data_IF_164796541673
#
_entry.id   IF_164796541673
#
_cell.length_a   1.000
_cell.length_b   1.000
_cell.length_c   1.000
_cell.angle_alpha   90.00
_cell.angle_beta   90.00
_cell.angle_gamma   90.00
#
_symmetry.space_group_name_H-M   'P 1'
#
loop_
_entity.id
_entity.type
_entity.pdbx_description
1 polymer ?
#
# COMPACT_ATOMS: atom_id res chain seq x y z
N UNK A 1 8.56 -5.28 6.83
CA UNK A 1 9.22 -4.20 6.20
C UNK A 1 9.62 -4.89 5.05
N UNK A 2 10.12 -4.16 4.06
CA UNK A 2 11.08 -4.69 2.95
C UNK A 2 11.99 -5.10 3.14
N UNK A 3 12.75 -6.28 2.88
CA UNK A 3 14.29 -6.80 3.27
C UNK A 3 15.44 -6.93 2.18
N UNK A 4 16.85 -6.72 2.54
CA UNK A 4 17.67 -6.60 1.57
C UNK A 4 17.17 -7.63 0.42
N UNK A 5 17.33 -7.21 -1.18
CA UNK A 5 17.34 -8.17 -2.28
C UNK A 5 15.89 -8.75 -2.56
N UNK A 6 14.84 -7.85 -1.92
CA UNK A 6 13.94 -8.52 -2.26
C UNK A 6 13.09 -7.83 -3.76
N UNK A 7 12.65 -8.69 -4.25
CA UNK A 7 12.23 -8.81 -5.83
C UNK A 7 10.29 -8.50 -5.52
N UNK A 8 9.82 -9.16 -4.30
CA UNK A 8 8.39 -9.55 -4.65
C UNK A 8 7.65 -8.03 -3.78
N UNK A 9 6.32 -8.38 -3.14
CA UNK A 9 5.72 -7.42 -2.27
C UNK A 9 6.06 -7.61 -0.88
N UNK A 10 5.88 -6.47 -0.07
CA UNK A 10 5.70 -7.11 1.67
C UNK A 10 4.67 -8.53 2.04
N UNK A 11 4.98 -9.29 2.75
CA UNK A 11 4.24 -9.76 3.16
C UNK A 11 3.35 -9.32 3.53
N UNK A 12 2.02 -9.92 3.45
CA UNK A 12 0.83 -9.14 3.57
C UNK A 12 0.34 -9.19 5.10
N UNK A 13 -0.14 -8.46 5.51
CA UNK A 13 -0.75 -8.19 7.18
C UNK A 13 -2.36 -7.98 6.80
N UNK A 14 -3.14 -7.71 6.16
CA UNK A 14 -4.40 -7.33 6.10
C UNK A 14 -4.67 -8.40 4.82
N UNK A 15 -6.70 -9.05 4.78
CA UNK A 15 -6.93 -9.75 4.20
C UNK A 15 -6.72 -9.14 3.09
N UNK A 16 -6.80 -7.86 2.55
CA UNK A 16 -6.94 -6.81 1.82
C UNK A 16 -5.59 -7.12 0.48
N UNK A 17 -4.46 -6.99 1.12
CA UNK A 17 -3.05 -6.84 0.85
C UNK A 17 -3.42 -8.63 0.12
N UNK A 18 -3.77 -9.34 0.59
CA UNK A 18 -3.57 -11.01 0.45
C UNK A 18 -3.86 -11.23 -1.09
N UNK A 19 -5.02 -10.58 -0.90
CA UNK A 19 -5.97 -10.66 -2.55
C UNK A 19 -4.96 -9.87 -3.50
N UNK A 20 -4.79 -8.80 -2.72
CA UNK A 20 -3.75 -8.24 -4.21
C UNK A 20 -2.83 -8.99 -4.26
N UNK A 21 -1.66 -9.83 -2.96
CA UNK A 21 -1.10 -10.48 -3.84
C UNK A 21 -1.10 -11.81 -4.87
N UNK A 22 -2.08 -12.15 -4.88
CA UNK A 22 -3.11 -13.25 -5.76
C UNK A 22 -3.32 -12.66 -7.01
N UNK A 23 -4.23 -11.54 -6.58
CA UNK A 23 -4.50 -10.62 -8.03
C UNK A 23 -3.08 -10.21 -8.73
N UNK A 24 -2.00 -9.59 -8.34
CA UNK A 24 -0.85 -9.69 -8.83
C UNK A 24 -0.08 -10.68 -9.37
N UNK A 25 -0.12 -11.54 -9.50
CA UNK A 25 0.35 -12.87 -9.42
C UNK A 25 -0.58 -13.66 -10.83
N UNK A 26 -1.32 -13.55 -10.69
CA UNK A 26 -2.79 -13.66 -11.84
C UNK A 26 -2.25 -12.60 -12.75
N UNK A 27 -2.17 -11.18 -12.75
CA UNK A 27 -1.56 -10.60 -13.54
C UNK A 27 -0.44 -10.72 -14.38
N UNK A 28 0.49 -11.03 -13.23
CA UNK A 28 2.20 -10.97 -13.59
C UNK A 28 2.20 -12.21 -14.66
N UNK A 29 1.37 -13.50 -14.53
CA UNK A 29 1.83 -14.73 -15.20
C UNK A 29 1.15 -14.25 -16.97
N UNK A 30 0.20 -13.49 -16.95
CA UNK A 30 -0.58 -12.73 -18.03
C UNK A 30 1.01 -12.04 -18.84
N UNK A 31 1.32 -11.25 -17.77
CA UNK A 31 2.34 -10.28 -18.37
C UNK A 31 3.74 -11.07 -19.19
N UNK A 32 4.21 -12.12 -18.29
CA UNK A 32 5.35 -12.66 -18.82
C UNK A 32 4.84 -13.68 -20.02
N UNK A 33 3.44 -14.08 -19.78
CA UNK A 33 3.12 -15.28 -20.86
C UNK A 33 2.82 -14.45 -22.32
N UNK A 34 2.41 -12.84 -22.32
CA UNK A 34 2.65 -12.03 -23.77
C UNK A 34 3.93 -11.89 -23.87
N UNK A 35 5.23 -11.25 -22.86
CA UNK A 35 6.09 -10.79 -23.24
C UNK A 35 6.96 -11.90 -23.58
N UNK A 36 7.05 -12.97 -23.27
CA UNK A 36 7.40 -14.11 -23.90
C UNK A 36 6.90 -14.37 -24.98
N UNK A 37 5.52 -14.45 -25.32
CA UNK A 37 5.48 -14.51 -26.92
C UNK A 37 5.76 -13.94 -27.60
N UNK A 38 5.69 -12.61 -27.54
CA UNK A 38 6.31 -11.27 -28.58
C UNK A 38 7.87 -11.69 -28.62
N UNK A 39 8.23 -12.06 -28.07
CA UNK A 39 9.99 -11.80 -27.35
C UNK A 39 10.52 -13.49 -28.84
N UNK A 40 8.97 -14.65 -28.63
CA UNK A 40 9.25 -15.54 -29.42
C UNK A 40 8.89 -15.00 -30.93
N UNK A 41 8.38 -14.19 -31.45
CA UNK A 41 8.31 -13.94 -32.29
C UNK A 41 9.08 -12.88 -32.93
N UNK A 42 9.99 -12.13 -32.18
CA UNK A 42 10.96 -11.30 -32.88
C UNK A 42 12.28 -12.02 -33.14
N UNK A 43 12.31 -13.31 -32.32
CA UNK A 43 13.11 -14.05 -32.43
C UNK A 43 13.01 -14.63 -33.65
N UNK A 44 11.73 -15.58 -33.91
CA UNK A 44 11.29 -16.45 -35.06
C UNK A 44 11.30 -15.39 -36.55
N UNK A 45 11.19 -14.22 -36.20
CA UNK A 45 10.82 -13.75 -37.54
C UNK A 45 12.41 -13.26 -38.17
N UNK A 46 13.22 -12.84 -37.25
CA UNK A 46 14.68 -12.42 -37.33
C UNK A 46 15.44 -13.77 -37.73
N UNK A 47 15.25 -14.72 -37.26
CA UNK A 47 16.07 -15.90 -37.12
C UNK A 47 16.32 -16.63 -38.84
N UNK A 48 15.25 -16.40 -39.60
CA UNK A 48 14.83 -17.03 -41.06
C UNK A 48 15.72 -16.56 -41.66
N UNK A 49 15.86 -17.19 -42.80
CA UNK A 49 16.79 -17.17 -44.21
C UNK A 49 15.85 -17.17 -45.03
N UNK A 50 14.47 -17.68 -44.76
CA UNK A 50 13.18 -17.50 -45.69
C UNK A 50 12.60 -16.46 -46.10
N UNK A 51 11.99 -16.01 -46.98
CA UNK A 51 11.36 -14.65 -47.48
C UNK A 51 10.23 -14.79 -47.99
N UNK A 52 9.03 -13.90 -47.74
CA UNK A 52 8.06 -13.73 -48.47
C UNK A 52 8.23 -12.28 -48.89
N UNK A 53 8.05 -11.46 -49.58
CA UNK A 53 7.59 -10.28 -50.07
C UNK A 53 6.28 -9.96 -50.36
N UNK A 54 5.00 -10.83 -50.61
CA UNK A 54 3.88 -10.53 -51.15
C UNK A 54 3.30 -9.68 -49.95
N UNK A 55 2.05 -8.69 -50.58
CA UNK A 55 1.39 -8.27 -49.37
C UNK A 55 0.43 -9.27 -49.19
N UNK A 56 0.23 -10.10 -48.16
CA UNK A 56 -1.00 -10.80 -47.63
C UNK A 56 -2.43 -9.89 -47.57
N UNK A 57 -3.37 -10.36 -48.42
CA UNK A 57 -4.69 -9.73 -47.06
C UNK A 57 -4.38 -10.74 -45.52
N UNK A 58 -4.75 -9.89 -44.25
CA UNK A 58 -5.10 -9.92 -42.69
C UNK A 58 -5.50 -9.76 -41.95
N UNK A 59 -7.35 -9.62 -42.86
CA UNK A 59 -8.42 -9.34 -41.79
C UNK A 59 -8.66 -11.39 -41.09
N UNK A 60 -8.31 -12.16 -41.46
CA UNK A 60 -8.42 -13.31 -40.36
C UNK A 60 -7.25 -13.13 -39.37
N UNK A 61 -6.20 -12.83 -39.73
CA UNK A 61 -4.87 -12.20 -38.04
C UNK A 61 -5.76 -11.22 -37.37
N UNK A 62 -6.39 -10.00 -38.22
CA UNK A 62 -6.63 -9.03 -37.93
C UNK A 62 -7.77 -9.17 -36.35
N UNK A 63 -8.68 -10.13 -37.08
CA UNK A 63 -9.45 -11.08 -35.75
C UNK A 63 -9.01 -11.64 -34.59
N UNK A 64 -8.23 -12.25 -34.53
CA UNK A 64 -7.56 -13.00 -34.01
C UNK A 64 -6.82 -11.75 -32.70
N UNK A 65 -5.78 -11.42 -33.47
CA UNK A 65 -4.82 -10.25 -32.51
C UNK A 65 -5.95 -9.17 -31.65
N UNK A 66 -7.51 -8.81 -32.23
CA UNK A 66 -8.18 -8.38 -31.51
C UNK A 66 -9.31 -8.77 -30.21
N UNK A 67 -9.25 -9.69 -30.84
CA UNK A 67 -10.24 -10.30 -30.24
C UNK A 67 -9.34 -11.36 -28.90
N UNK A 68 -8.46 -11.82 -29.14
CA UNK A 68 -7.24 -12.56 -28.10
C UNK A 68 -6.99 -11.36 -26.70
N UNK A 69 -6.06 -9.99 -27.30
CA UNK A 69 -6.46 -9.36 -26.35
C UNK A 69 -7.28 -9.01 -25.40
N UNK A 70 -8.41 -8.70 -26.19
CA UNK A 70 -9.81 -8.34 -25.44
C UNK A 70 -10.70 -9.03 -24.02
N UNK A 71 -10.34 -10.40 -24.43
CA UNK A 71 -10.48 -11.15 -23.58
C UNK A 71 -9.65 -11.58 -22.28
N UNK A 72 -8.18 -11.14 -22.75
CA UNK A 72 -7.45 -11.05 -21.48
C UNK A 72 -7.35 -9.72 -20.66
N UNK A 73 -8.35 -8.95 -20.93
CA UNK A 73 -8.41 -7.76 -20.16
C UNK A 73 -9.37 -8.20 -19.53
N UNK A 74 -10.77 -8.99 -19.88
CA UNK A 74 -11.72 -9.14 -19.37
C UNK A 74 -11.25 -10.28 -18.09
N UNK A 75 -10.57 -10.64 -18.64
CA UNK A 75 -9.36 -12.32 -17.16
C UNK A 75 -8.99 -11.29 -16.51
N UNK A 76 -8.65 -10.19 -16.43
CA UNK A 76 -7.95 -8.96 -15.40
C UNK A 76 -8.85 -8.00 -14.88
N UNK A 77 -9.86 -7.51 -15.75
CA UNK A 77 -10.83 -6.64 -15.20
C UNK A 77 -11.84 -7.26 -14.00
N UNK A 78 -12.21 -8.93 -14.31
CA UNK A 78 -13.12 -9.41 -13.51
C UNK A 78 -13.00 -9.13 -11.83
N UNK A 79 -11.36 -10.33 -11.54
CA UNK A 79 -10.64 -9.84 -10.29
C UNK A 79 -10.63 -8.69 -9.61
N UNK A 80 -10.00 -7.55 -10.66
CA UNK A 80 -9.48 -6.45 -10.18
C UNK A 80 -10.83 -5.63 -9.90
N UNK A 81 -11.87 -5.71 -10.29
CA UNK A 81 -13.03 -5.02 -9.75
C UNK A 81 -14.06 -5.75 -8.57
N UNK A 82 -13.72 -6.68 -8.29
CA UNK A 82 -14.04 -7.66 -7.54
C UNK A 82 -13.25 -7.16 -5.87
N UNK A 83 -12.03 -6.93 -6.18
CA UNK A 83 -10.90 -6.14 -5.12
C UNK A 83 -11.65 -4.69 -4.43
N UNK A 84 -11.23 -4.28 -5.63
CA UNK A 84 -11.72 -2.80 -5.53
C UNK A 84 -13.16 -2.63 -5.04
N UNK A 85 -14.21 -3.04 -4.99
CA UNK A 85 -15.20 -2.90 -4.42
C UNK A 85 -15.33 -3.46 -3.14
N UNK A 86 -13.99 -4.63 -2.62
CA UNK A 86 -14.11 -5.31 -1.41
C UNK A 86 -13.08 -4.03 -0.16
N UNK A 87 -12.40 -3.66 -1.26
CA UNK A 87 -11.58 -2.52 -0.64
C UNK A 87 -12.45 -0.93 0.20
N UNK A 88 -13.32 -1.01 -1.02
CA UNK A 88 -14.33 0.48 -0.71
C UNK A 88 -15.15 0.18 0.51
N UNK A 89 -15.77 -1.84 0.33
CA UNK A 89 -16.78 -2.05 1.35
C UNK A 89 -16.60 -1.46 3.47
N UNK A 90 -17.25 -0.37 3.48
CA UNK A 90 -17.29 0.48 4.80
C UNK A 90 -17.80 -0.97 5.70
N UNK A 91 -16.49 -1.21 6.46
CA UNK A 91 -17.20 -1.75 7.58
C UNK A 91 -17.65 -1.16 8.90
N UNK A 92 -18.25 -1.67 9.35
CA UNK A 92 -18.73 -0.86 11.03
C UNK A 92 -17.23 -0.51 11.91
N UNK A 93 -16.29 -0.26 11.81
CA UNK A 93 -15.23 0.21 12.50
C UNK A 93 -14.89 0.35 14.11
N UNK A 94 -14.05 -0.35 14.85
CA UNK A 94 -14.47 -0.36 16.48
C UNK A 94 -13.28 1.06 16.78
N UNK A 95 -12.70 1.36 16.04
CA UNK A 95 -11.50 2.43 16.25
C UNK A 95 -12.21 3.62 15.03
N UNK A 96 -11.67 4.60 15.14
CA UNK A 96 -11.37 5.90 13.97
C UNK A 96 -10.16 6.61 14.60
N UNK A 97 -9.37 6.40 13.89
CA UNK A 97 -7.93 7.64 13.83
C UNK A 97 -7.65 8.60 12.80
N UNK A 98 -7.50 9.56 13.17
CA UNK A 98 -6.96 10.92 12.26
C UNK A 98 -5.27 10.56 11.82
N UNK A 99 -5.19 10.73 10.57
CA UNK A 99 -3.71 11.00 10.87
C UNK A 99 -3.70 12.29 9.84
N UNK A 100 -2.80 13.25 10.09
CA UNK A 100 -2.29 14.62 9.91
C UNK A 100 -1.34 15.10 9.21
N UNK A 101 -0.96 14.85 7.87
CA UNK A 101 0.55 15.11 7.38
C UNK A 101 1.16 16.80 7.51
N UNK A 102 2.16 16.60 8.22
CA UNK A 102 2.63 18.00 8.39
C UNK A 102 4.25 18.05 7.67
N UNK A 103 5.28 19.43 7.41
CA UNK A 103 6.47 19.60 6.96
C UNK A 103 7.17 19.18 8.52
N UNK A 104 7.74 18.65 8.21
CA UNK A 104 7.87 16.87 7.85
C UNK A 104 7.57 15.92 8.74
N UNK A 105 6.71 15.52 9.16
CA UNK A 105 6.02 14.31 10.63
C UNK A 105 4.31 13.72 10.38
N UNK A 106 4.21 13.00 10.99
CA UNK A 106 2.91 12.72 11.31
C UNK A 106 2.13 12.87 12.46
N UNK A 107 0.92 13.50 12.84
CA UNK A 107 -0.14 13.96 13.94
C UNK A 107 -0.78 12.53 13.76
N UNK A 108 -1.27 12.14 15.05
CA UNK A 108 -2.33 11.05 15.27
C UNK A 108 -3.29 11.28 16.22
N UNK A 109 -4.28 11.60 16.01
CA UNK A 109 -5.66 11.62 16.84
C UNK A 109 -6.48 10.66 17.39
N UNK A 110 -6.57 9.82 18.52
CA UNK A 110 -8.15 8.99 18.83
C UNK A 110 -8.88 9.41 19.49
N UNK A 111 -10.00 10.01 18.42
CA UNK A 111 -10.98 11.03 19.71
C UNK A 111 -12.15 10.43 20.21
N UNK A 112 -12.63 9.17 19.70
CA UNK A 112 -13.81 8.11 19.69
C UNK A 112 -14.00 8.12 21.62
N UNK A 113 -12.90 7.88 22.26
CA UNK A 113 -13.45 7.42 23.45
C UNK A 113 -12.62 9.23 24.56
N UNK A 114 -11.32 9.32 24.03
CA UNK A 114 -10.82 10.85 24.89
C UNK A 114 -10.20 11.54 23.34
N UNK A 115 -9.50 12.57 23.92
CA UNK A 115 -8.81 13.48 23.40
C UNK A 115 -7.28 12.57 23.25
N UNK A 116 -6.98 11.70 22.62
CA UNK A 116 -5.10 11.21 22.72
C UNK A 116 -5.13 11.97 21.47
N UNK A 117 -3.45 12.53 21.54
CA UNK A 117 -3.52 12.99 20.39
C UNK A 117 -1.68 13.45 20.90
N UNK A 118 -0.98 12.80 19.59
CA UNK A 118 0.32 12.89 19.36
C UNK A 118 1.25 13.15 18.01
N UNK A 119 2.70 13.75 18.19
CA UNK A 119 3.48 14.34 17.20
C UNK A 119 4.28 12.64 16.89
N UNK A 120 4.43 12.12 15.33
CA UNK A 120 5.58 10.90 15.08
C UNK A 120 6.86 11.85 14.20
N UNK A 121 7.71 11.61 14.58
CA UNK A 121 8.74 12.12 14.06
C UNK A 121 9.72 11.00 13.63
N UNK A 122 10.01 10.85 12.62
CA UNK A 122 11.63 9.90 12.46
C UNK A 122 13.01 9.71 13.36
N UNK A 123 13.47 9.25 13.96
CA UNK A 123 14.31 9.15 14.75
C UNK A 123 15.36 9.47 13.70
N UNK A 124 16.63 10.08 14.43
CA UNK A 124 18.04 10.76 13.58
C UNK A 124 18.67 9.29 13.68
N UNK A 125 19.34 9.35 12.78
CA UNK A 125 20.16 7.88 12.72
C UNK A 125 21.26 8.00 13.80
N UNK A 126 21.52 8.73 14.41
CA UNK A 126 22.90 8.80 15.65
C UNK A 126 22.26 8.75 16.93
N UNK A 127 20.72 8.68 17.22
CA UNK A 127 19.93 8.53 18.35
C UNK A 127 19.21 7.18 17.95
N UNK A 128 19.67 6.49 17.20
CA UNK A 128 19.08 4.76 16.98
C UNK A 128 19.69 3.99 17.74
N UNK A 129 18.97 3.18 18.64
CA UNK A 129 19.24 2.08 19.33
C UNK A 129 19.88 0.64 18.33
N UNK A 130 21.05 0.44 18.58
CA UNK A 130 21.13 -1.32 18.42
C UNK A 130 20.22 -2.23 17.30
N UNK A 131 19.91 -2.16 16.18
CA UNK A 131 18.76 -3.24 15.85
C UNK A 131 17.48 -2.52 15.36
N UNK A 132 17.74 -1.42 15.41
CA UNK A 132 16.30 -0.39 14.72
C UNK A 132 16.96 -0.20 13.06
N UNK A 133 15.83 0.15 12.77
CA UNK A 133 15.98 0.49 10.91
C UNK A 133 15.82 1.82 10.97
N UNK A 134 17.22 2.25 10.08
CA UNK A 134 17.70 3.74 9.73
C UNK A 134 16.20 4.03 8.60
N UNK A 135 16.03 5.71 9.30
CA UNK A 135 14.74 6.19 7.79
C UNK A 135 13.53 5.44 8.01
N UNK A 136 13.05 4.85 9.17
CA UNK A 136 11.75 3.87 9.30
C UNK A 136 11.45 4.26 10.70
N UNK A 137 11.87 4.24 11.73
CA UNK A 137 11.60 3.87 12.93
C UNK A 137 11.13 5.90 13.47
N UNK A 138 9.88 5.91 14.43
CA UNK A 138 9.62 7.06 14.98
C UNK A 138 9.85 7.22 16.43
N UNK A 139 9.36 8.17 16.88
CA UNK A 139 9.59 8.15 18.36
C UNK A 139 8.58 7.79 18.74
N UNK A 140 7.10 8.06 18.42
CA UNK A 140 5.72 7.67 18.83
C UNK A 140 5.31 6.94 17.55
N UNK A 141 4.64 5.95 17.71
CA UNK A 141 3.97 4.80 16.76
C UNK A 141 2.62 4.64 17.03
N UNK A 142 2.28 4.68 16.02
CA UNK A 142 0.62 4.50 15.91
C UNK A 142 0.45 2.83 16.50
N UNK A 143 -0.19 3.10 17.80
CA UNK A 143 -0.48 1.72 18.59
C UNK A 143 -1.74 1.50 18.10
N UNK A 144 -2.37 0.47 17.43
CA UNK A 144 -3.98 -0.15 17.11
C UNK A 144 -4.12 -1.50 17.76
N UNK A 145 -5.52 -2.02 17.76
CA UNK A 145 -5.71 -3.18 18.66
C UNK A 145 -5.45 -3.57 16.88
N UNK A 146 -5.28 -4.97 16.93
CA UNK A 146 -5.09 -6.15 16.02
C UNK A 146 -6.65 -6.92 15.91
N UNK A 147 -6.97 -7.96 15.28
CA UNK A 147 -8.14 -8.00 14.37
C UNK A 147 -9.30 -7.08 14.57
N UNK A 148 -9.24 -5.76 14.49
CA UNK A 148 -9.99 -5.27 14.65
C UNK A 148 -10.36 -4.37 13.40
N UNK A 149 -11.41 -4.18 12.62
CA UNK A 149 -11.75 -3.01 11.81
C UNK A 149 -11.43 -1.57 11.82
N UNK A 150 -10.46 -0.52 11.69
CA UNK A 150 -9.71 0.13 11.62
C UNK A 150 -10.23 1.25 10.61
N UNK A 151 -10.84 2.44 11.29
CA UNK A 151 -11.13 3.33 10.14
C UNK A 151 -10.12 4.79 10.58
N UNK A 152 -9.54 5.01 9.44
CA UNK A 152 -8.04 5.74 9.44
C UNK A 152 -9.30 7.47 8.43
N UNK A 153 -8.65 8.28 8.53
CA UNK A 153 -9.29 9.21 8.57
C UNK A 153 -7.92 9.94 8.08
N UNK A 154 -7.48 10.82 6.55
CA UNK A 154 -6.65 10.97 6.34
C UNK A 154 -6.24 12.42 5.79
N UNK A 155 -5.70 13.70 6.34
CA UNK A 155 -5.55 14.35 5.59
C UNK A 155 -4.17 15.49 6.27
N UNK A 156 -4.19 16.97 5.62
CA UNK A 156 -2.82 17.53 5.95
C UNK A 156 -2.94 18.72 6.13
N UNK A 157 -2.22 19.23 7.15
CA UNK A 157 -2.40 20.96 7.62
C UNK A 157 -1.58 22.12 6.16
N UNK A 158 -0.86 21.45 5.68
CA UNK A 158 0.15 22.29 5.32
C UNK A 158 0.22 21.92 3.79
N UNK A 159 0.83 20.85 2.85
CA UNK A 159 0.79 20.57 1.52
C UNK A 159 0.24 19.19 1.46
N UNK A 160 0.17 18.67 -0.13
CA UNK A 160 0.28 17.07 0.23
C UNK A 160 1.09 15.82 0.55
N UNK A 161 0.42 15.04 1.17
CA UNK A 161 0.77 14.08 1.49
C UNK A 161 0.49 13.20 1.11
N UNK A 162 1.24 11.85 1.33
CA UNK A 162 0.47 10.23 1.22
C UNK A 162 0.64 9.42 2.32
N UNK A 163 -0.08 9.01 3.34
CA UNK A 163 0.09 7.92 4.21
C UNK A 163 -0.08 7.03 3.10
N UNK A 164 1.20 5.76 3.66
CA UNK A 164 1.06 4.61 3.11
C UNK A 164 1.98 3.67 3.75
N UNK A 165 1.18 2.88 3.84
CA UNK A 165 1.77 1.37 5.17
C UNK A 165 1.84 0.00 3.94
N UNK A 166 2.51 -0.28 3.13
CA UNK A 166 2.54 -1.34 2.20
C UNK A 166 2.01 -2.54 2.09
N UNK A 167 2.46 -3.17 3.89
CA UNK A 167 1.98 -4.84 4.04
C UNK A 167 0.73 -4.76 4.85
N UNK A 168 -0.22 -3.21 4.42
CA UNK A 168 -1.34 -3.41 4.56
C UNK A 168 -2.15 -3.26 3.68
N UNK A 169 -1.76 -2.90 2.57
CA UNK A 169 -2.02 -2.86 1.30
C UNK A 169 -3.01 -1.20 0.66
N UNK A 170 -2.16 -0.71 1.84
CA UNK A 170 -2.68 1.04 1.76
C UNK A 170 -2.38 2.01 1.97
N UNK A 171 -2.42 2.87 0.53
CA UNK A 171 -2.06 4.26 0.34
C UNK A 171 -3.42 5.49 0.39
N UNK A 172 -3.22 6.54 0.55
CA UNK A 172 -3.84 7.60 1.28
C UNK A 172 -3.36 8.66 0.50
N UNK A 173 -4.11 10.22 -0.29
CA UNK A 173 -3.33 10.91 0.20
C UNK A 173 -4.05 11.90 0.95
N UNK A 174 -3.06 12.78 1.87
CA UNK A 174 -3.62 13.85 2.49
C UNK A 174 -3.32 15.19 1.93
N UNK A 175 -5.08 15.23 2.34
CA UNK A 175 -5.03 16.58 0.92
C UNK A 175 -5.25 17.69 1.76
N UNK A 176 -5.00 19.26 1.80
CA UNK A 176 -5.06 20.01 2.57
C UNK A 176 -7.15 20.70 2.34
N UNK A 177 -7.85 20.66 3.52
CA UNK A 177 -9.02 21.01 3.99
C UNK A 177 -9.65 19.41 3.13
N UNK A 178 -9.21 17.66 2.87
CA UNK A 178 -9.80 17.42 2.50
C UNK A 178 -9.79 15.91 3.41
N UNK A 179 -10.95 15.51 3.94
CA UNK A 179 -10.85 14.47 4.78
C UNK A 179 -10.97 13.18 4.04
N UNK A 180 -10.00 12.40 3.70
CA UNK A 180 -10.20 11.08 3.34
C UNK A 180 -10.32 9.92 3.71
N UNK A 181 -10.91 9.03 3.89
CA UNK A 181 -11.13 7.57 4.53
C UNK A 181 -10.80 6.15 3.99
N UNK A 182 -10.10 6.11 4.91
CA UNK A 182 -10.00 4.35 4.63
C UNK A 182 -10.00 3.62 5.74
N UNK A 183 -9.90 2.03 5.01
CA UNK A 183 -10.03 1.09 5.95
C UNK A 183 -9.38 -0.10 6.37
N UNK A 184 -9.17 -0.99 7.15
CA UNK A 184 -8.45 -1.93 7.09
C UNK A 184 -8.14 -2.86 8.60
N UNK A 185 -8.33 -4.45 8.31
CA UNK A 185 -7.94 -4.72 9.77
C UNK A 185 -6.67 -5.61 9.16
N UNK A 186 -5.65 -5.61 10.87
CA UNK A 186 -4.08 -6.19 10.80
C UNK A 186 -4.89 -7.62 11.53
N UNK A 187 -4.18 -8.43 11.24
CA UNK A 187 -4.60 -9.81 11.56
C UNK A 187 -3.38 -10.74 12.56
N UNK A 188 -2.30 -10.02 12.44
CA UNK A 188 -1.24 -10.28 13.29
C UNK A 188 -0.73 -9.44 13.89
N UNK A 189 -0.52 -9.30 15.21
CA UNK A 189 0.47 -8.69 16.02
C UNK A 189 1.63 -8.33 15.46
N UNK A 190 2.12 -7.16 15.42
CA UNK A 190 3.62 -6.68 14.77
C UNK A 190 3.86 -5.25 15.05
N UNK A 191 4.91 -4.49 13.94
CA UNK A 191 5.08 -3.29 13.92
C UNK A 191 5.40 -3.17 12.06
N UNK A 192 4.43 -2.39 11.92
CA UNK A 192 4.56 -2.50 9.87
C UNK A 192 5.09 -0.81 9.83
N UNK A 193 5.62 -0.67 8.46
CA UNK A 193 6.47 0.38 8.35
C UNK A 193 5.99 0.60 7.02
N UNK A 194 5.85 2.23 6.83
CA UNK A 194 5.05 3.01 6.24
C UNK A 194 6.24 4.26 5.85
N UNK A 195 6.04 4.75 4.38
CA UNK A 195 6.79 6.00 4.04
C UNK A 195 5.90 6.89 2.83
N UNK A 196 6.32 8.62 3.73
CA UNK A 196 5.23 9.33 2.89
C UNK A 196 5.03 9.14 1.39
N UNK A 197 4.63 9.57 0.30
CA UNK A 197 3.95 8.38 -0.66
C UNK A 197 3.77 9.74 -1.89
N UNK A 198 3.64 11.02 -1.31
CA UNK A 198 3.68 12.07 -1.91
C UNK A 198 4.70 13.46 -2.00
N UNK A 199 5.18 13.73 -2.97
CA UNK A 199 5.94 14.73 -2.72
C UNK A 199 5.84 15.91 -2.00
N UNK A 200 6.68 16.30 -0.48
CA UNK A 200 5.50 17.24 0.15
C UNK A 200 7.11 18.06 0.49
N UNK A 201 8.26 18.43 -0.23
CA UNK A 201 9.43 19.08 0.08
C UNK A 201 10.97 18.84 0.68
N UNK A 202 11.42 19.57 1.47
CA UNK A 202 13.05 18.66 1.21
C UNK A 202 13.08 17.58 2.52
N UNK A 203 12.13 17.09 3.42
CA UNK A 203 12.84 16.11 4.04
C UNK A 203 11.41 15.60 3.29
N UNK A 204 10.87 14.83 2.39
CA UNK A 204 9.80 13.97 1.78
C UNK A 204 10.34 12.83 2.04
N UNK A 205 11.93 12.28 2.23
CA UNK A 205 12.53 11.23 2.30
C UNK A 205 12.11 10.55 3.70
N UNK A 206 12.04 11.62 5.29
CA UNK A 206 12.42 11.45 6.45
C UNK A 206 11.27 11.80 7.37
N UNK A 207 10.10 11.45 6.69
CA UNK A 207 8.67 11.08 7.46
C UNK A 207 7.95 10.11 7.25
N UNK A 208 8.58 8.74 8.16
CA UNK A 208 8.46 7.30 7.76
C UNK A 208 6.70 7.14 8.91
N UNK A 209 6.13 6.37 8.54
CA UNK A 209 4.94 6.02 9.04
C UNK A 209 4.89 4.49 10.03
N UNK A 210 4.64 4.74 11.40
CA UNK A 210 4.95 3.13 12.04
C UNK A 210 3.91 2.89 12.62
N UNK A 211 3.27 1.59 12.42
CA UNK A 211 2.03 0.98 13.26
C UNK A 211 2.56 -0.15 14.13
N UNK A 212 1.92 0.06 15.07
CA UNK A 212 2.25 -1.45 15.89
C UNK A 212 0.79 -1.65 16.20
N UNK A 213 0.71 -3.17 15.87
CA UNK A 213 -0.59 -4.15 16.22
C UNK A 213 -0.45 -4.72 17.49
N UNK A 214 -1.49 -4.65 18.61
CA UNK A 214 -1.36 -5.44 19.80
C UNK A 214 -2.60 -6.18 20.17
N UNK A 215 -2.45 -6.94 20.87
CA UNK A 215 -4.11 -7.27 21.55
C UNK A 215 -4.67 -5.99 22.60
N UNK A 216 -5.75 -5.89 21.71
CA UNK A 216 -6.76 -4.85 22.39
C UNK A 216 -6.58 -4.58 24.35
N UNK A 217 -6.22 -5.50 24.64
CA UNK A 217 -5.49 -5.15 26.60
C UNK A 217 -4.70 -4.29 26.61
N UNK A 218 -3.67 -4.69 25.42
CA UNK A 218 -2.10 -3.73 25.37
C UNK A 218 -2.82 -2.65 24.77
N UNK A 219 -3.54 -2.51 24.04
CA UNK A 219 -3.97 -1.23 23.65
C UNK A 219 -4.65 -0.12 24.60
N UNK A 220 -5.95 -0.74 24.99
CA UNK A 220 -6.22 -0.22 26.37
C UNK A 220 -5.47 0.66 27.58
N UNK A 221 -4.55 -0.23 27.78
CA UNK A 221 -3.17 0.31 28.64
C UNK A 221 -2.35 1.31 27.97
N UNK A 222 -1.73 1.02 26.99
CA UNK A 222 -0.87 2.30 26.10
C UNK A 222 -1.90 3.57 26.49
N UNK A 223 -3.20 3.33 25.88
CA UNK A 223 -4.17 4.29 25.05
C UNK A 223 -4.47 5.56 26.81
N UNK A 224 -4.48 4.58 28.17
CA UNK A 224 -4.55 4.99 29.45
C UNK A 224 -3.15 5.50 29.37
N UNK A 225 -2.04 5.11 29.58
CA UNK A 225 -0.87 5.81 29.94
C UNK A 225 -0.25 7.10 28.99
N UNK A 226 -0.81 6.62 27.61
CA UNK A 226 -0.37 8.04 27.02
C UNK A 226 -0.82 9.33 27.10
N UNK A 227 -2.26 9.14 27.74
CA UNK A 227 -3.37 10.38 28.80
C UNK A 227 -2.65 10.68 30.13
N UNK A 228 -2.26 9.79 30.98
CA UNK A 228 -1.35 10.58 32.00
C UNK A 228 -0.46 11.33 31.51
N UNK A 229 0.50 11.36 30.50
CA UNK A 229 1.66 11.84 30.34
C UNK A 229 1.42 13.26 29.40
N UNK A 230 0.60 13.47 29.07
CA UNK A 230 -0.31 15.05 28.53
C UNK A 230 -0.40 15.71 29.68
#
# INVERSE_FOLDING_TARGET
>A
MAHPSQLGFQDAASPVMEELLHFHDHTLMIVFLISSLVLYIIVAMVSTKLTNKYILDSQEIEIVWTIVPAIILIMIALPSLRILYLMDEINDPHITIKALGHQWYWSYEYTDYQNLEFDSYMIQTEDLNPGLFRLLETDHRMVIPMQSPIRMLITAEDVLHSWAVPALGVKMDAVPGRLNQTTFVISRPGVYYGQCSEICGANHSFMPIVVEAVPLQHFENWSSLMLEEV
#
